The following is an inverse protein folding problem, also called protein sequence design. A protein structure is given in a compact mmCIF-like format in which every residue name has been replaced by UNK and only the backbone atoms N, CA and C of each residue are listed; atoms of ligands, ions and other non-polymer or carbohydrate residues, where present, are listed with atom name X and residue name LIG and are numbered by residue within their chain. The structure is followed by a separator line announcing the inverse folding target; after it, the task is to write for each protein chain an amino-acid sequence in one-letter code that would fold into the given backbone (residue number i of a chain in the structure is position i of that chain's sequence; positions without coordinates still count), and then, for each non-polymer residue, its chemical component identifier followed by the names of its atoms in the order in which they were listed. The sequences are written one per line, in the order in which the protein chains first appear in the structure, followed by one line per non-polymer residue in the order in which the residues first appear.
data_IF_320262152345
#
_entry.id   IF_320262152345
#
_cell.length_a   1.000
_cell.length_b   1.000
_cell.length_c   1.000
_cell.angle_alpha   90.00
_cell.angle_beta   90.00
_cell.angle_gamma   90.00
#
_symmetry.space_group_name_H-M   'P 1'
#
loop_
_entity.id
_entity.type
_entity.pdbx_description
1 polymer ?
#
# COMPACT_ATOMS: atom_id res chain seq x y z
N UNK A 1 10.42 23.22 -7.08
CA UNK A 1 10.26 23.61 -5.80
C UNK A 1 10.86 24.08 -5.29
N UNK A 2 12.76 24.44 -5.74
CA UNK A 2 13.26 25.61 -5.30
C UNK A 2 13.09 27.16 -6.06
N UNK A 3 12.43 27.27 -6.98
CA UNK A 3 12.14 28.21 -7.17
C UNK A 3 11.43 29.64 -6.47
N UNK A 4 10.75 28.63 -5.77
CA UNK A 4 9.63 29.74 -4.74
C UNK A 4 10.36 30.10 -3.50
N UNK A 5 11.25 29.53 -3.24
CA UNK A 5 12.09 29.76 -2.07
C UNK A 5 13.43 30.84 -2.44
N UNK A 6 13.69 30.79 -3.54
CA UNK A 6 14.61 31.48 -4.63
C UNK A 6 14.14 33.06 -4.42
N UNK A 7 12.60 32.85 -4.72
CA UNK A 7 12.03 34.08 -4.90
C UNK A 7 12.15 35.01 -3.65
N UNK A 8 11.85 34.31 -2.27
CA UNK A 8 11.90 35.13 -1.20
C UNK A 8 12.87 36.45 -0.91
N UNK A 9 12.78 37.40 -0.26
CA UNK A 9 13.63 38.10 0.26
C UNK A 9 14.31 37.48 1.38
N UNK A 10 16.46 38.16 1.16
CA UNK A 10 17.18 37.11 1.53
C UNK A 10 16.78 36.88 3.24
N UNK A 11 15.96 38.04 4.00
CA UNK A 11 15.86 37.76 5.17
C UNK A 11 15.36 36.78 5.27
N UNK A 12 14.16 36.59 4.62
CA UNK A 12 13.10 35.76 5.03
C UNK A 12 13.55 33.89 4.72
N UNK A 13 14.80 33.76 3.48
CA UNK A 13 15.72 32.74 3.13
C UNK A 13 16.09 31.87 4.70
N UNK A 14 16.75 33.64 5.02
CA UNK A 14 17.56 33.11 6.85
C UNK A 14 16.38 32.82 7.24
N UNK A 15 15.56 33.26 7.66
CA UNK A 15 15.02 32.27 8.52
C UNK A 15 14.67 30.69 8.47
N UNK A 16 14.54 30.16 7.28
CA UNK A 16 14.34 28.81 6.54
C UNK A 16 15.92 28.08 6.39
N UNK A 17 16.83 28.09 7.10
CA UNK A 17 17.79 27.74 6.90
C UNK A 17 18.32 26.35 6.37
N UNK A 18 17.24 25.69 7.06
CA UNK A 18 17.13 24.18 7.02
C UNK A 18 16.47 23.83 5.72
N UNK A 19 15.58 24.56 5.16
CA UNK A 19 14.41 24.46 4.54
C UNK A 19 14.49 23.81 2.62
N UNK A 20 16.03 24.38 2.15
CA UNK A 20 16.58 23.95 1.38
C UNK A 20 17.32 22.68 1.53
N UNK A 21 17.72 22.23 2.47
CA UNK A 21 18.17 20.56 3.13
C UNK A 21 16.73 19.57 2.76
N UNK A 22 16.00 20.23 3.83
CA UNK A 22 14.36 19.29 3.53
C UNK A 22 13.58 19.14 1.69
N UNK A 23 14.04 20.34 0.98
CA UNK A 23 13.57 20.07 -0.59
C UNK A 23 14.33 19.00 -1.24
N UNK A 24 15.40 19.16 -0.54
CA UNK A 24 16.85 18.18 -1.17
C UNK A 24 16.59 16.76 -0.77
N UNK A 25 15.76 16.57 0.39
CA UNK A 25 15.51 14.77 0.86
C UNK A 25 13.77 14.80 0.60
N UNK A 26 13.38 15.60 0.33
CA UNK A 26 12.29 15.50 -0.40
C UNK A 26 12.32 14.77 -1.73
N UNK A 27 12.85 15.60 -2.53
CA UNK A 27 13.32 15.34 -4.12
C UNK A 27 14.01 13.41 -3.69
N UNK A 28 15.30 13.45 -3.06
CA UNK A 28 15.41 11.77 -3.06
C UNK A 28 14.55 11.11 -2.59
N UNK A 29 13.65 11.52 -1.74
CA UNK A 29 11.99 10.39 -1.25
C UNK A 29 11.11 10.19 -2.26
N UNK A 30 11.43 11.75 -2.92
CA UNK A 30 10.21 10.93 -4.21
C UNK A 30 11.54 10.16 -5.26
N UNK A 31 12.29 10.31 -5.88
CA UNK A 31 13.03 9.46 -6.34
C UNK A 31 13.51 7.52 -5.73
N UNK A 32 13.38 7.54 -4.66
CA UNK A 32 13.23 6.40 -3.80
C UNK A 32 11.76 5.85 -4.09
N UNK A 33 10.57 6.50 -4.25
CA UNK A 33 9.13 5.95 -4.78
C UNK A 33 9.40 5.39 -6.45
N UNK A 34 9.84 6.71 -6.55
CA UNK A 34 10.08 6.32 -8.26
C UNK A 34 10.20 4.78 -8.79
N UNK A 35 11.63 4.20 -7.48
CA UNK A 35 12.00 2.84 -7.73
C UNK A 35 11.11 1.96 -7.77
N UNK A 36 10.12 2.33 -6.69
CA UNK A 36 9.19 1.29 -5.83
C UNK A 36 8.09 1.00 -7.10
N UNK A 37 7.57 2.46 -7.70
CA UNK A 37 6.92 2.44 -9.23
C UNK A 37 7.20 1.31 -10.08
N UNK A 38 8.53 1.53 -10.57
CA UNK A 38 8.98 0.81 -11.47
C UNK A 38 9.48 -0.48 -11.16
N UNK A 39 10.02 -0.77 -9.81
CA UNK A 39 9.49 -2.78 -9.28
C UNK A 39 7.99 -3.23 -9.35
N UNK A 40 6.71 -2.19 -9.07
CA UNK A 40 5.61 -2.72 -9.82
C UNK A 40 5.52 -3.12 -11.05
N UNK A 41 6.26 -2.59 -12.01
CA UNK A 41 6.16 -2.72 -13.73
C UNK A 41 4.99 -1.93 -13.90
N UNK A 42 4.55 -0.77 -13.62
CA UNK A 42 3.90 0.46 -13.98
C UNK A 42 4.60 1.02 -14.79
N UNK A 43 4.71 0.55 -16.04
CA UNK A 43 5.50 1.54 -17.12
C UNK A 43 4.35 2.74 -17.18
N UNK A 44 4.83 4.01 -16.95
CA UNK A 44 4.16 4.83 -16.87
C UNK A 44 3.71 5.17 -17.97
N UNK A 45 2.24 5.10 -18.21
CA UNK A 45 1.35 5.88 -19.25
C UNK A 45 1.22 7.60 -18.84
N UNK A 46 2.51 8.18 -20.12
CA UNK A 46 2.03 9.88 -20.35
C UNK A 46 1.03 10.59 -20.59
N UNK A 47 0.63 11.43 -19.32
CA UNK A 47 1.08 11.58 -17.97
C UNK A 47 0.59 10.72 -17.19
N UNK A 48 1.61 10.15 -16.00
CA UNK A 48 1.58 9.51 -15.35
C UNK A 48 0.46 9.98 -14.44
N UNK A 49 -0.86 9.60 -13.74
CA UNK A 49 -1.83 10.07 -12.73
C UNK A 49 -1.16 10.11 -11.59
N UNK A 50 -1.02 11.12 -11.26
CA UNK A 50 -0.09 11.62 -9.43
C UNK A 50 -1.46 11.07 -8.77
N UNK A 51 -2.61 11.28 -8.80
CA UNK A 51 -3.47 11.13 -7.68
C UNK A 51 -3.57 9.65 -7.67
N UNK A 52 -3.89 8.34 -8.44
CA UNK A 52 -3.94 7.50 -8.50
C UNK A 52 -2.41 6.72 -8.14
N UNK A 53 -1.46 7.11 -8.04
CA UNK A 53 0.09 6.62 -7.56
C UNK A 53 -0.20 6.51 -6.31
N UNK A 54 -0.86 8.36 -5.37
CA UNK A 54 -0.58 8.81 -4.03
C UNK A 54 -1.66 7.75 -3.64
N UNK A 55 -3.10 7.13 -4.58
CA UNK A 55 -3.94 6.65 -3.90
C UNK A 55 -3.34 4.63 -3.74
N UNK A 56 -2.59 4.78 -4.24
CA UNK A 56 -1.56 3.33 -4.33
C UNK A 56 -0.45 3.62 -2.74
N UNK A 57 0.13 4.74 -2.55
CA UNK A 57 0.91 4.68 -1.93
C UNK A 57 0.17 4.54 -0.74
N UNK A 58 -1.08 5.09 -0.19
CA UNK A 58 -2.46 4.90 0.64
C UNK A 58 -2.67 3.90 0.96
N UNK A 59 -2.96 3.33 0.12
CA UNK A 59 -3.30 1.72 0.02
C UNK A 59 -2.52 0.39 0.85
N UNK A 60 -2.01 0.89 0.19
CA UNK A 60 0.11 0.29 0.52
C UNK A 60 0.22 0.28 1.80
N UNK A 61 0.55 1.43 2.39
CA UNK A 61 0.48 1.77 4.22
C UNK A 61 -0.77 0.87 4.68
N UNK A 62 -1.84 1.51 4.08
CA UNK A 62 -3.23 1.14 4.74
C UNK A 62 -2.62 -0.83 5.39
N UNK A 63 -2.88 -1.60 3.84
CA UNK A 63 -2.81 -3.12 3.30
C UNK A 63 -1.99 -4.32 3.76
N UNK A 64 -0.65 -2.74 3.48
CA UNK A 64 1.22 -4.18 3.81
C UNK A 64 2.13 -3.49 4.96
N UNK A 65 1.75 -2.58 5.69
CA UNK A 65 2.70 -2.12 6.08
C UNK A 65 2.18 -2.51 7.48
N UNK A 66 2.84 -2.03 8.87
CA UNK A 66 2.95 -2.28 10.14
C UNK A 66 2.18 -1.02 11.02
N UNK A 67 2.22 0.41 9.90
CA UNK A 67 1.58 1.46 10.36
C UNK A 67 0.62 1.25 9.60
N UNK A 68 -0.37 0.28 9.19
CA UNK A 68 -1.38 0.34 8.57
C UNK A 68 -2.47 -0.75 9.34
N UNK A 69 -1.54 -1.20 10.94
CA UNK A 69 -2.39 -2.43 11.59
C UNK A 69 -3.44 -1.81 12.07
N UNK A 70 -3.86 -0.86 13.03
CA UNK A 70 -4.22 -0.41 13.85
C UNK A 70 -5.82 -0.60 12.61
N UNK A 71 -5.24 0.66 11.69
CA UNK A 71 -6.78 0.65 10.48
C UNK A 71 -7.41 -1.01 10.26
N UNK A 72 -6.44 -1.64 9.67
CA UNK A 72 -6.69 -3.29 9.35
C UNK A 72 -7.56 -3.98 10.48
N UNK A 73 -7.37 -3.75 11.50
CA UNK A 73 -8.26 -4.13 12.82
C UNK A 73 -9.33 -3.84 12.96
N UNK A 74 -9.41 -2.61 12.96
CA UNK A 74 -10.83 -2.13 13.19
C UNK A 74 -11.41 -2.14 11.54
N UNK A 75 -10.95 -2.67 10.37
CA UNK A 75 -11.74 -2.77 9.03
C UNK A 75 -11.92 -4.18 8.89
N UNK A 76 -10.93 -4.95 9.12
CA UNK A 76 -10.79 -5.95 8.71
C UNK A 76 -11.31 -7.71 9.76
N UNK A 77 -11.11 -6.97 10.97
CA UNK A 77 -11.41 -8.03 11.77
C UNK A 77 -12.67 -8.38 12.33
N UNK A 78 -13.84 -7.11 12.17
CA UNK A 78 -15.42 -7.45 12.08
C UNK A 78 -15.30 -8.64 11.09
N UNK A 79 -14.96 -8.43 9.98
CA UNK A 79 -15.34 -8.87 8.48
C UNK A 79 -15.04 -10.51 9.00
N UNK A 80 -14.22 -10.54 9.31
CA UNK A 80 -12.66 -11.69 9.51
C UNK A 80 -13.39 -12.62 10.64
N UNK A 81 -14.16 -11.96 11.78
CA UNK A 81 -14.72 -12.48 13.10
C UNK A 81 -16.11 -12.92 12.61
N UNK A 82 -16.74 -12.24 11.70
CA UNK A 82 -18.30 -12.86 10.98
C UNK A 82 -18.12 -14.04 10.08
N UNK A 83 -16.92 -14.31 9.50
CA UNK A 83 -16.58 -15.38 8.64
C UNK A 83 -16.37 -16.58 9.62
N UNK A 84 -15.59 -16.53 10.24
CA UNK A 84 -15.36 -17.39 11.25
C UNK A 84 -16.30 -17.81 12.32
N UNK A 85 -17.38 -16.62 12.70
CA UNK A 85 -18.36 -17.07 13.57
C UNK A 85 -19.83 -18.32 12.50
N UNK A 86 -19.87 -17.86 11.48
CA UNK A 86 -20.81 -18.31 10.69
C UNK A 86 -20.26 -19.61 10.07
N UNK A 87 -18.99 -19.79 9.60
CA UNK A 87 -18.51 -20.64 8.72
C UNK A 87 -17.02 -21.79 9.67
N UNK A 88 -16.66 -20.97 10.78
CA UNK A 88 -15.55 -21.68 11.45
C UNK A 88 -15.76 -23.04 12.30
N UNK A 89 -16.89 -24.00 12.13
CA UNK A 89 -16.59 -24.93 12.94
C UNK A 89 -17.63 -25.91 11.45
N UNK A 90 -17.93 -25.20 10.07
CA UNK A 90 -18.39 -26.13 9.45
C UNK A 90 -17.73 -27.81 8.75
N UNK A 91 -16.55 -27.73 9.47
CA UNK A 91 -15.38 -29.26 9.34
C UNK A 91 -14.47 -28.88 8.20
N UNK A 92 -14.90 -28.78 7.02
CA UNK A 92 -14.02 -28.40 5.83
C UNK A 92 -14.33 -26.64 5.11
N UNK A 93 -13.48 -25.84 5.76
CA UNK A 93 -13.12 -24.60 5.53
C UNK A 93 -13.24 -24.07 3.72
N UNK A 94 -11.98 -25.53 3.41
CA UNK A 94 -11.68 -25.03 2.13
C UNK A 94 -13.29 -25.33 0.88
N UNK A 95 -14.01 -26.02 1.20
CA UNK A 95 -15.15 -26.00 0.75
C UNK A 95 -16.23 -24.64 0.68
N UNK A 96 -15.66 -23.25 1.78
CA UNK A 96 -16.53 -22.27 1.88
C UNK A 96 -15.59 -21.23 0.81
N UNK A 97 -16.55 -20.94 0.11
CA UNK A 97 -16.06 -19.88 -1.22
C UNK A 97 -16.38 -18.51 -0.90
N UNK A 98 -15.24 -17.89 -1.01
CA UNK A 98 -15.41 -16.31 0.13
C UNK A 98 -14.98 -15.33 -1.18
N UNK A 99 -16.04 -14.40 -1.93
CA UNK A 99 -15.95 -13.40 -2.82
C UNK A 99 -15.04 -12.27 -2.37
N UNK A 100 -14.21 -11.43 -2.38
CA UNK A 100 -14.27 -10.04 -1.81
C UNK A 100 -14.02 -8.81 -3.21
N UNK A 101 -15.18 -8.33 -3.32
CA UNK A 101 -15.48 -7.37 -4.35
C UNK A 101 -14.74 -6.05 -3.73
N UNK A 102 -13.74 -5.17 -4.97
CA UNK A 102 -13.05 -4.06 -4.63
C UNK A 102 -11.59 -4.23 -3.81
N UNK A 103 -11.49 -5.54 -4.09
CA UNK A 103 -10.32 -6.11 -2.91
C UNK A 103 -8.81 -5.45 -2.43
N UNK A 104 -8.70 -4.16 -4.02
CA UNK A 104 -7.42 -3.43 -3.47
C UNK A 104 -5.98 -3.74 -3.74
N UNK A 105 -5.32 -4.03 -2.70
CA UNK A 105 -4.44 -4.79 -2.72
C UNK A 105 -4.15 -6.31 -2.42
N UNK A 106 -5.43 -6.65 -2.05
CA UNK A 106 -5.39 -8.21 -1.68
C UNK A 106 -4.97 -8.51 -0.17
N UNK A 107 -5.23 -7.70 0.55
CA UNK A 107 -4.99 -7.40 2.10
C UNK A 107 -6.30 -8.56 2.56
N UNK A 108 -6.82 -8.05 2.43
CA UNK A 108 -8.83 -9.10 3.09
C UNK A 108 -8.52 -9.88 2.57
N UNK A 109 -8.44 -10.76 1.08
CA UNK A 109 -8.36 -11.71 0.48
C UNK A 109 -7.38 -12.51 1.50
N UNK A 110 -6.64 -12.30 1.26
CA UNK A 110 -5.28 -13.04 1.61
C UNK A 110 -5.27 -13.65 3.25
N UNK A 111 -6.00 -12.88 4.15
CA UNK A 111 -6.31 -12.89 5.43
C UNK A 111 -7.24 -13.90 5.65
N UNK A 112 -8.36 -14.04 4.79
CA UNK A 112 -9.53 -14.87 4.77
C UNK A 112 -8.92 -16.58 3.94
N UNK A 113 -7.96 -16.08 3.25
CA UNK A 113 -7.32 -17.20 2.75
C UNK A 113 -6.70 -18.01 3.84
N UNK A 114 -5.88 -16.97 4.42
CA UNK A 114 -4.64 -18.05 5.68
C UNK A 114 -5.71 -18.33 6.55
N UNK A 115 -7.16 -18.07 7.24
CA UNK A 115 -8.20 -18.63 7.96
C UNK A 115 -8.36 -20.19 7.39
N UNK A 116 -7.82 -20.65 6.08
CA UNK A 116 -8.26 -21.79 5.40
C UNK A 116 -9.60 -21.73 4.59
N UNK A 117 -10.15 -20.51 4.21
CA UNK A 117 -11.37 -20.53 3.46
C UNK A 117 -10.47 -20.24 2.10
N UNK A 118 -11.50 -21.04 0.89
CA UNK A 118 -11.35 -20.57 -0.49
C UNK A 118 -11.82 -18.55 -0.80
N UNK A 119 -10.93 -18.13 -1.14
CA UNK A 119 -11.49 -16.63 -0.95
C UNK A 119 -10.70 -16.33 -2.63
N UNK A 120 -11.44 -15.38 -3.22
CA UNK A 120 -11.65 -14.78 -4.44
C UNK A 120 -11.21 -13.31 -4.29
N UNK A 121 -10.24 -12.69 -4.67
CA UNK A 121 -10.36 -11.06 -4.64
C UNK A 121 -10.51 -11.06 -6.18
N UNK A 122 -11.84 -9.58 -5.95
CA UNK A 122 -11.64 -8.96 -7.44
C UNK A 122 -11.86 -7.90 -7.44
N UNK A 123 -10.72 -6.93 -8.06
CA UNK A 123 -10.76 -5.79 -8.54
C UNK A 123 -10.62 -4.96 -10.04
N UNK A 124 -10.57 -4.31 -10.20
CA UNK A 124 -11.12 -3.03 -11.53
C UNK A 124 -9.89 -2.23 -11.73
N UNK A 125 -9.79 -1.75 -10.97
CA UNK A 125 -8.03 -1.05 -10.95
C UNK A 125 -6.82 -1.51 -11.27
N UNK A 126 -6.33 -0.99 -12.94
CA UNK A 126 -4.92 -1.11 -12.86
C UNK A 126 -3.78 -1.15 -12.09
N UNK A 127 -3.97 -0.10 -11.96
CA UNK A 127 -3.18 0.52 -10.46
C UNK A 127 -3.26 -0.47 -9.07
N UNK A 128 -4.41 -0.92 -8.82
CA UNK A 128 -3.96 -1.86 -7.40
C UNK A 128 -4.04 -3.15 -8.31
N UNK A 129 -4.73 -3.36 -9.39
CA UNK A 129 -3.83 -4.89 -9.87
C UNK A 129 -2.20 -5.06 -9.81
N UNK A 130 -1.51 -3.76 -10.57
CA UNK A 130 -0.59 -4.01 -10.92
C UNK A 130 0.54 -4.32 -9.60
N UNK A 131 -0.03 -3.44 -8.63
CA UNK A 131 0.84 -3.16 -7.38
C UNK A 131 0.50 -4.68 -6.72
N UNK A 132 -0.98 -5.20 -6.66
CA UNK A 132 -1.40 -6.73 -5.40
C UNK A 132 -0.89 -7.51 -6.44
N UNK A 133 -0.17 -8.25 -7.65
CA UNK A 133 0.54 -8.52 -8.51
C UNK A 133 2.07 -8.76 -8.07
N UNK A 134 2.20 -7.23 -8.02
CA UNK A 134 3.66 -7.38 -7.42
C UNK A 134 3.93 -7.85 -5.88
N UNK A 135 2.93 -7.56 -4.91
CA UNK A 135 2.94 -8.08 -3.68
C UNK A 135 2.91 -9.34 -3.32
N UNK A 136 1.73 -10.13 -4.13
CA UNK A 136 1.37 -11.56 -3.76
C UNK A 136 2.61 -12.39 -4.09
N UNK A 137 2.74 -12.19 -5.44
CA UNK A 137 3.59 -12.89 -6.49
C UNK A 137 4.89 -12.55 -6.43
N UNK A 138 5.61 -11.57 -6.36
CA UNK A 138 7.33 -11.44 -6.62
C UNK A 138 7.76 -11.08 -4.96
N UNK A 139 7.01 -10.49 -3.86
CA UNK A 139 7.35 -10.17 -2.40
C UNK A 139 7.62 -11.55 -2.06
N UNK A 140 8.57 -11.79 -1.49
CA UNK A 140 9.16 -13.43 -0.62
C UNK A 140 9.73 -13.19 0.54
N UNK A 141 9.84 -11.76 1.14
CA UNK A 141 10.57 -11.59 2.37
C UNK A 141 9.58 -10.36 2.79
N UNK A 142 9.85 -10.41 4.38
CA UNK A 142 9.48 -9.37 5.38
C UNK A 142 9.93 -8.00 4.95
N UNK A 143 9.19 -6.83 4.52
CA UNK A 143 9.76 -5.42 5.23
C UNK A 143 10.97 -5.15 4.12
N UNK A 144 11.21 -5.88 3.18
CA UNK A 144 12.12 -5.83 2.33
C UNK A 144 12.02 -4.47 1.23
N UNK A 145 10.81 -3.63 0.93
CA UNK A 145 10.97 -2.47 -0.14
C UNK A 145 10.84 -1.10 0.82
N UNK A 146 11.60 -0.16 1.12
CA UNK A 146 11.11 0.92 1.85
C UNK A 146 10.56 2.37 0.77
N UNK A 147 9.47 3.14 1.08
CA UNK A 147 8.98 4.37 0.57
C UNK A 147 8.94 5.40 1.65
N UNK A 148 8.19 6.53 0.86
CA UNK A 148 7.95 7.45 1.75
C UNK A 148 6.78 8.39 1.46
N UNK A 149 5.51 7.53 1.63
CA UNK A 149 4.30 7.83 1.52
C UNK A 149 3.79 9.32 1.15
N UNK A 150 4.30 10.11 2.48
CA UNK A 150 3.69 11.51 2.97
C UNK A 150 5.05 12.26 2.16
N UNK A 151 6.05 12.11 1.14
CA UNK A 151 6.94 13.04 0.71
C UNK A 151 6.46 14.14 -0.35
N UNK A 152 4.93 13.42 -0.99
CA UNK A 152 4.38 14.87 -1.50
C UNK A 152 3.40 15.23 -0.62
N UNK A 153 3.06 15.15 0.75
CA UNK A 153 2.24 15.72 1.24
C UNK A 153 2.75 17.42 1.88
N UNK A 154 2.81 18.60 1.50
CA UNK A 154 3.04 19.60 2.01
C UNK A 154 2.66 20.49 3.09
N UNK A 155 0.97 20.16 2.94
CA UNK A 155 0.08 20.58 4.11
C UNK A 155 -0.20 19.75 5.39
N UNK A 156 -0.59 20.06 6.47
CA UNK A 156 -0.95 19.64 7.79
C UNK A 156 0.73 18.77 8.46
N UNK A 157 1.62 19.22 8.25
CA UNK A 157 2.85 18.75 8.51
C UNK A 157 3.40 19.37 9.94
N UNK A 158 3.17 18.40 11.34
CA UNK A 158 3.31 19.29 12.36
C UNK A 158 5.12 19.40 12.88
N UNK A 159 6.02 18.28 11.85
CA UNK A 159 7.12 18.42 11.72
C UNK A 159 7.72 17.91 10.14
N UNK A 160 8.82 18.96 10.08
CA UNK A 160 8.89 18.11 8.86
C UNK A 160 9.52 17.13 8.26
N UNK A 161 10.11 16.59 9.25
CA UNK A 161 10.31 15.07 9.51
C UNK A 161 9.81 14.41 9.29
N UNK A 162 8.61 14.45 9.73
CA UNK A 162 7.12 13.17 9.25
C UNK A 162 6.66 13.35 7.88
N UNK A 163 6.96 14.40 7.09
CA UNK A 163 7.01 14.11 5.36
C UNK A 163 7.80 12.71 4.98
N UNK A 164 8.69 13.13 5.82
CA UNK A 164 10.23 12.03 5.19
C UNK A 164 10.08 10.79 6.24
N UNK A 165 8.66 9.98 6.90
CA UNK A 165 9.06 9.35 7.46
C UNK A 165 8.82 7.91 6.56
N UNK A 166 10.01 7.37 6.86
CA UNK A 166 9.93 5.98 5.62
C UNK A 166 8.86 5.12 6.48
N UNK A 167 8.39 4.21 5.60
CA UNK A 167 8.00 3.08 6.17
C UNK A 167 8.26 1.77 4.74
N UNK A 168 8.02 0.74 5.55
CA UNK A 168 8.72 -1.02 4.94
C UNK A 168 7.68 -1.86 4.66
N UNK A 169 7.49 -2.33 3.39
CA UNK A 169 6.50 -3.58 3.14
C UNK A 169 7.66 -4.47 2.25
N UNK A 170 6.50 -5.49 2.55
CA UNK A 170 5.38 -5.91 2.95
C UNK A 170 5.65 -6.27 4.41
N UNK A 171 4.70 -6.52 5.37
CA UNK A 171 4.60 -6.37 6.84
C UNK A 171 4.45 -8.05 6.92
N UNK A 172 3.91 -8.68 6.20
CA UNK A 172 3.62 -9.76 5.90
C UNK A 172 4.16 -10.61 4.70
N UNK A 173 4.55 -11.93 4.98
CA UNK A 173 5.10 -12.36 3.46
C UNK A 173 4.03 -13.73 2.90
N UNK A 174 3.71 -12.67 1.41
CA UNK A 174 2.65 -13.93 1.32
C UNK A 174 2.75 -15.56 0.27
N UNK A 175 4.09 -15.07 0.77
CA UNK A 175 4.23 -17.20 0.61
C UNK A 175 4.42 -17.45 1.65
N UNK A 176 3.53 -17.10 3.04
CA UNK A 176 3.20 -17.82 4.19
C UNK A 176 2.03 -18.45 3.91
N UNK A 177 1.24 -18.79 2.87
CA UNK A 177 -0.13 -19.08 2.91
C UNK A 177 0.48 -20.71 2.68
N UNK A 178 -0.47 -21.76 3.25
CA UNK A 178 0.23 -23.09 3.31
C UNK A 178 -0.33 -23.29 1.79
N UNK A 179 0.07 -24.47 1.29
CA UNK A 179 0.36 -24.95 -0.35
C UNK A 179 -1.13 -25.41 -0.78
N UNK A 180 -1.98 -25.99 0.68
CA UNK A 180 -3.44 -26.14 0.31
C UNK A 180 -4.50 -25.16 -0.19
N UNK A 181 -3.72 -24.03 0.19
CA UNK A 181 -5.01 -22.56 0.57
C UNK A 181 -5.11 -22.34 -1.22
N UNK A 182 -6.73 -21.96 -1.05
CA UNK A 182 -7.41 -21.11 -2.26
C UNK A 182 -7.38 -19.76 -2.06
N UNK A 183 -6.54 -19.22 -2.70
CA UNK A 183 -6.61 -17.82 -3.01
C UNK A 183 -6.14 -17.38 -4.24
N UNK A 184 -7.07 -16.63 -4.94
CA UNK A 184 -6.65 -15.75 -6.25
C UNK A 184 -7.45 -14.28 -6.14
N UNK A 185 -7.34 -13.91 -7.43
CA UNK A 185 -7.29 -12.60 -8.10
C UNK A 185 -8.08 -12.37 -9.24
N UNK A 186 -8.83 -11.76 -9.19
CA UNK A 186 -9.92 -11.64 -10.52
C UNK A 186 -9.58 -10.29 -11.14
N UNK A 187 -9.40 -9.49 -12.39
CA UNK A 187 -9.04 -8.68 -12.86
C UNK A 187 -10.65 -8.14 -14.05
N UNK A 188 -11.14 -6.99 -13.39
CA UNK A 188 -12.73 -6.84 -14.11
C UNK A 188 -13.56 -6.44 -13.32
N UNK A 189 -14.53 -5.49 -13.92
CA UNK A 189 -15.39 -5.25 -13.55
C UNK A 189 -16.62 -6.23 -12.37
N UNK A 190 -16.59 -6.08 -11.51
CA UNK A 190 -17.51 -6.88 -10.65
C UNK A 190 -18.94 -6.94 -10.93
N UNK A 191 -19.78 -6.07 -11.81
CA UNK A 191 -21.32 -6.66 -12.16
C UNK A 191 -20.91 -6.93 -13.67
#
# INVERSE_FOLDING_TARGET
MYRYLDSLPQRHQQLLTNYRQHLEDVCKAIDTNHKVIELISMKPQEPLDTDKVNSVFKQLVREWTDVGVNERKTCFEPILNSIEEHFGDCGDRSGVQVLVPGAGLGRLPYEIAKRGFACQGNEYSLFMLFTSNFLLNKCKQRLVHTFYPWAQHFTNNMRSADQLTAVRFPDANPSDLPANCDFSMAAGNFI
#
